data_IF_023732108689
#
_entry.id   IF_023732108689
#
_cell.length_a   1.000
_cell.length_b   1.000
_cell.length_c   1.000
_cell.angle_alpha   90.00
_cell.angle_beta   90.00
_cell.angle_gamma   90.00
#
_symmetry.space_group_name_H-M   'P 1'
#
loop_
_entity.id
_entity.type
_entity.pdbx_description
1 polymer ?
#
# COMPACT_ATOMS: atom_id res chain seq x y z
N UNK A 1 6.70 23.17 7.16
CA UNK A 1 6.58 21.45 5.65
C UNK A 1 5.57 20.96 6.89
N UNK A 2 4.80 20.94 5.90
CA UNK A 2 3.82 19.62 5.96
C UNK A 2 4.17 18.37 6.49
N UNK A 3 4.09 17.86 7.46
CA UNK A 3 4.53 16.57 7.60
C UNK A 3 3.83 15.34 6.57
N UNK A 4 4.59 14.61 5.91
CA UNK A 4 4.35 13.36 5.47
C UNK A 4 2.93 12.45 6.06
N UNK A 5 1.67 12.62 5.52
CA UNK A 5 0.30 11.99 5.47
C UNK A 5 -0.01 10.98 5.09
N UNK A 6 0.26 9.85 6.18
CA UNK A 6 0.14 8.09 5.56
C UNK A 6 -0.72 7.74 6.48
N UNK A 7 -1.02 6.17 6.21
CA UNK A 7 -2.15 5.31 6.96
C UNK A 7 -1.37 3.83 6.87
N UNK A 8 -0.83 3.59 8.17
CA UNK A 8 -0.31 1.79 7.78
C UNK A 8 -0.96 0.92 8.24
N UNK A 9 -1.24 0.12 7.52
CA UNK A 9 -2.36 -1.10 8.34
C UNK A 9 -1.18 -2.39 8.64
N UNK A 10 -1.17 -2.52 9.56
CA UNK A 10 0.49 -3.51 10.38
C UNK A 10 -0.42 -4.96 10.23
N UNK A 11 0.19 -5.78 9.69
CA UNK A 11 -0.63 -7.06 9.78
C UNK A 11 0.04 -8.11 10.49
N UNK A 12 0.00 -8.68 11.49
CA UNK A 12 0.50 -9.99 12.25
C UNK A 12 -0.27 -11.08 12.25
N UNK A 13 -0.51 -11.78 11.58
CA UNK A 13 -0.83 -13.19 10.77
C UNK A 13 -0.44 -14.72 11.01
N UNK A 14 -0.68 -15.30 11.67
CA UNK A 14 -0.07 -16.82 11.37
C UNK A 14 -0.70 -17.66 10.90
N UNK A 15 0.18 -18.57 9.84
CA UNK A 15 1.49 -17.93 9.88
C UNK A 15 1.80 -16.99 9.30
N UNK A 16 2.78 -16.83 8.82
CA UNK A 16 2.79 -14.77 8.51
C UNK A 16 2.63 -15.30 6.82
N UNK A 17 2.24 -14.40 5.91
CA UNK A 17 2.03 -13.89 4.83
C UNK A 17 3.10 -13.68 4.14
N UNK A 18 3.61 -14.50 2.89
CA UNK A 18 4.78 -14.23 2.04
C UNK A 18 4.02 -13.27 0.89
N UNK A 19 5.06 -12.18 0.77
CA UNK A 19 4.97 -11.91 -1.05
C UNK A 19 4.34 -12.83 -1.85
N UNK A 20 5.32 -13.85 -1.92
CA UNK A 20 5.03 -15.24 -3.31
C UNK A 20 3.33 -15.03 -3.17
N UNK A 21 2.56 -15.36 -2.03
CA UNK A 21 1.08 -15.57 -2.07
C UNK A 21 0.39 -14.44 -1.64
N UNK A 22 0.65 -13.41 -1.68
CA UNK A 22 -0.16 -11.93 -1.69
C UNK A 22 -0.21 -12.10 -3.76
N UNK A 23 -1.88 -12.29 -3.87
CA UNK A 23 -2.03 -11.69 -4.87
C UNK A 23 -2.18 -10.14 -5.67
N UNK A 24 -2.95 -9.70 -4.27
CA UNK A 24 -3.60 -8.55 -4.38
C UNK A 24 -3.96 -7.42 -2.97
N UNK A 25 -2.81 -6.14 -2.98
CA UNK A 25 -3.53 -5.34 -2.38
C UNK A 25 -4.72 -4.97 -2.03
N UNK A 26 -5.78 -4.53 -0.98
CA UNK A 26 -7.30 -4.25 -0.94
C UNK A 26 -7.17 -3.14 -0.12
N UNK A 27 -7.69 -1.90 -1.14
CA UNK A 27 -7.82 -0.92 0.04
C UNK A 27 -9.36 -0.13 -0.29
N UNK A 28 -10.13 -0.29 0.36
CA UNK A 28 -11.55 0.15 0.57
C UNK A 28 -11.59 1.34 0.82
N UNK A 29 -11.79 2.74 0.13
CA UNK A 29 -12.28 4.07 0.38
C UNK A 29 -13.49 4.30 0.59
N UNK A 30 -13.89 5.00 1.70
CA UNK A 30 -15.11 5.64 1.65
C UNK A 30 -15.49 7.05 0.91
N UNK A 31 -14.86 7.62 1.26
CA UNK A 31 -14.73 9.22 0.58
C UNK A 31 -13.46 10.02 0.04
N UNK A 32 -13.63 10.49 -0.67
CA UNK A 32 -12.38 11.11 -1.23
C UNK A 32 -12.82 12.66 -1.65
N UNK A 33 -11.84 14.00 -1.23
CA UNK A 33 -12.32 15.29 -1.23
C UNK A 33 -12.27 15.89 -3.23
N UNK A 34 -12.80 15.94 -3.80
CA UNK A 34 -12.74 16.42 -5.30
C UNK A 34 -12.09 16.96 -5.36
N UNK A 35 -11.80 18.42 -4.62
CA UNK A 35 -11.13 19.51 -5.42
C UNK A 35 -10.10 18.67 -4.80
N UNK A 36 -9.29 17.95 -4.80
CA UNK A 36 -7.87 16.96 -4.05
C UNK A 36 -7.64 15.97 -5.75
N UNK A 37 -7.09 16.55 -6.55
CA UNK A 37 -6.36 15.98 -7.28
C UNK A 37 -5.46 14.80 -6.76
N UNK A 38 -5.45 14.12 -7.15
CA UNK A 38 -4.27 12.59 -6.88
C UNK A 38 -4.12 12.26 -5.09
N UNK A 39 -5.12 12.41 -4.34
CA UNK A 39 -5.47 12.46 -3.34
C UNK A 39 -4.98 11.15 -2.36
N UNK A 40 -4.69 10.39 -2.72
CA UNK A 40 -3.68 9.04 -2.67
C UNK A 40 -2.22 9.22 -3.80
N UNK A 41 -0.99 9.59 -3.09
CA UNK A 41 -0.20 9.23 -4.20
C UNK A 41 0.47 7.92 -4.26
N UNK A 42 0.52 7.32 -3.63
CA UNK A 42 1.18 5.98 -3.87
C UNK A 42 0.89 4.88 -2.43
N UNK A 43 0.62 3.28 -2.80
CA UNK A 43 0.42 2.29 -1.96
C UNK A 43 1.33 1.35 -2.17
N UNK A 44 1.98 1.16 -1.00
CA UNK A 44 2.98 0.64 -0.45
C UNK A 44 3.38 -1.27 0.35
N UNK A 45 3.42 -2.40 -0.12
CA UNK A 45 3.68 -3.10 0.85
C UNK A 45 4.81 -2.94 1.58
N UNK A 46 5.12 -3.25 2.91
CA UNK A 46 6.04 -3.01 3.97
C UNK A 46 6.65 -4.32 4.22
N UNK A 47 7.71 -4.69 3.61
CA UNK A 47 8.34 -6.19 2.94
C UNK A 47 9.18 -6.54 4.70
N UNK A 48 9.29 -7.24 5.38
CA UNK A 48 10.29 -7.49 5.99
C UNK A 48 11.37 -9.16 5.50
N UNK A 49 12.28 -8.65 5.67
CA UNK A 49 12.77 -9.79 5.17
C UNK A 49 13.66 -10.71 6.41
N UNK A 50 13.85 -12.11 6.58
CA UNK A 50 13.72 -13.10 7.24
C UNK A 50 15.10 -12.40 8.20
N UNK A 51 14.87 -12.37 9.49
CA UNK A 51 15.87 -12.26 10.38
C UNK A 51 16.20 -10.46 10.22
N UNK A 52 15.48 -9.76 9.29
CA UNK A 52 15.92 -8.18 9.76
C UNK A 52 14.69 -7.55 10.20
N UNK A 53 15.00 -6.65 11.04
CA UNK A 53 14.13 -5.76 11.83
C UNK A 53 13.16 -4.41 10.85
N UNK A 54 14.00 -4.09 10.03
CA UNK A 54 13.44 -2.90 9.35
C UNK A 54 12.79 -3.62 8.31
N UNK A 55 11.89 -3.27 7.80
CA UNK A 55 11.11 -2.89 6.94
C UNK A 55 11.37 -2.60 5.53
N UNK A 56 11.24 -2.81 4.19
CA UNK A 56 11.60 -1.97 3.06
C UNK A 56 10.32 -2.10 2.06
N UNK A 57 9.71 -0.84 1.47
CA UNK A 57 8.45 -0.65 0.89
C UNK A 57 8.68 -0.34 -0.57
N UNK A 58 7.64 -2.07 -0.76
CA UNK A 58 7.21 -2.56 -2.56
C UNK A 58 6.42 -1.40 -2.70
N UNK A 59 6.65 -0.80 -3.62
CA UNK A 59 5.61 0.28 -4.47
C UNK A 59 4.68 -0.81 -4.62
N UNK A 60 3.00 -0.85 -4.81
CA UNK A 60 1.94 -1.69 -5.50
C UNK A 60 1.02 -0.36 -6.16
N UNK A 61 1.29 0.59 -6.10
CA UNK A 61 0.57 1.62 -6.85
C UNK A 61 1.07 3.20 -6.50
N UNK A 62 1.24 4.10 -7.66
CA UNK A 62 1.46 5.51 -7.82
C UNK A 62 0.39 5.98 -8.20
N UNK A 63 -0.36 7.81 -7.89
CA UNK A 63 -0.98 8.51 -8.64
C UNK A 63 -1.02 8.81 -9.73
N UNK A 64 -2.15 8.48 -10.75
CA UNK A 64 -1.65 8.68 -12.31
C UNK A 64 -1.72 7.36 -13.08
N UNK A 65 -0.70 6.14 -12.69
CA UNK A 65 -0.89 4.94 -12.78
C UNK A 65 -2.27 4.53 -13.07
N UNK A 66 -3.38 4.72 -12.37
CA UNK A 66 -4.61 3.73 -12.30
C UNK A 66 -5.69 4.81 -11.55
N UNK A 67 -6.77 4.79 -11.76
CA UNK A 67 -7.83 5.38 -10.97
C UNK A 67 -8.38 4.69 -10.15
N UNK A 68 -8.46 5.68 -8.95
CA UNK A 68 -9.47 5.26 -8.04
C UNK A 68 -10.78 5.65 -7.65
N UNK A 69 -11.69 4.46 -8.10
CA UNK A 69 -13.10 4.48 -7.36
C UNK A 69 -13.67 4.59 -6.30
N UNK A 70 -14.31 5.86 -5.99
CA UNK A 70 -14.76 5.61 -4.46
C UNK A 70 -16.31 6.37 -4.74
N UNK A 71 -17.17 6.12 -3.69
CA UNK A 71 -16.60 5.01 -2.16
C UNK A 71 -16.66 3.55 -3.15
N UNK A 72 -15.61 2.49 -3.04
CA UNK A 72 -14.89 1.47 -3.75
C UNK A 72 -13.95 0.75 -2.84
N UNK A 73 -14.64 -0.49 -3.23
CA UNK A 73 -13.18 -1.88 -2.74
C UNK A 73 -11.88 -1.35 -3.90
N UNK A 74 -10.46 -0.70 -3.72
CA UNK A 74 -9.76 -1.11 -4.70
C UNK A 74 -9.08 -1.94 -4.60
N UNK A 75 -8.21 -2.66 -5.89
CA UNK A 75 -8.07 -3.62 -5.94
C UNK A 75 -6.34 -3.19 -6.86
N UNK A 76 -5.56 -4.00 -5.93
CA UNK A 76 -3.71 -3.49 -6.55
C UNK A 76 -3.33 -4.90 -6.61
N UNK A 77 -2.59 -5.02 -7.97
CA UNK A 77 -2.21 -6.39 -8.18
C UNK A 77 -0.50 -6.06 -7.74
N UNK A 78 -0.21 -7.86 -6.93
CA UNK A 78 1.04 -7.68 -6.98
C UNK A 78 1.34 -8.50 -8.28
N UNK A 79 2.50 -8.01 -8.89
CA UNK A 79 2.93 -8.51 -9.98
C UNK A 79 4.53 -8.56 -10.08
N UNK A 80 5.47 -9.98 -10.58
CA UNK A 80 6.95 -9.65 -11.05
C UNK A 80 7.38 -8.38 -11.69
N UNK A 81 6.76 -7.59 -12.32
CA UNK A 81 7.32 -6.33 -12.79
C UNK A 81 7.21 -5.02 -11.59
N UNK A 82 6.65 -4.97 -10.76
CA UNK A 82 6.78 -4.29 -9.53
C UNK A 82 7.34 -4.46 -8.32
N UNK A 83 8.22 -5.72 -7.95
CA UNK A 83 8.81 -6.63 -7.87
C UNK A 83 10.53 -5.90 -8.24
N UNK A 84 10.10 -5.76 -9.44
CA UNK A 84 11.45 -5.88 -10.00
C UNK A 84 11.94 -3.79 -10.20
N UNK A 85 10.90 -3.39 -9.70
CA UNK A 85 11.24 -1.98 -9.97
C UNK A 85 11.72 -1.44 -8.53
N UNK A 86 11.65 -2.25 -7.27
CA UNK A 86 12.41 -2.38 -6.10
C UNK A 86 13.55 -2.38 -5.71
N UNK A 87 14.14 -2.30 -4.82
CA UNK A 87 15.52 -2.72 -4.35
C UNK A 87 15.26 -4.31 -3.81
N UNK A 88 14.37 -5.32 -4.25
CA UNK A 88 14.63 -6.12 -3.88
C UNK A 88 14.54 -7.42 -4.55
N UNK A 89 15.45 -8.02 -4.53
CA UNK A 89 15.00 -9.48 -5.78
C UNK A 89 13.45 -10.03 -5.64
N UNK A 90 13.43 -11.13 -7.11
CA UNK A 90 12.06 -12.15 -6.82
C UNK A 90 12.40 -12.92 -5.51
N UNK A 91 13.33 -13.52 -5.17
CA UNK A 91 13.95 -14.47 -4.70
C UNK A 91 13.56 -13.52 -2.73
N UNK A 92 14.12 -12.47 -2.65
CA UNK A 92 13.97 -12.14 -1.83
C UNK A 92 13.03 -11.49 -1.47
N UNK A 93 11.55 -10.97 -1.99
CA UNK A 93 10.60 -10.93 -2.09
C UNK A 93 9.75 -11.80 -2.12
N UNK A 94 9.84 -12.85 -2.43
CA UNK A 94 8.99 -14.43 -2.10
C UNK A 94 9.41 -14.86 -0.89
N UNK A 95 10.65 -14.78 -0.34
CA UNK A 95 11.19 -14.98 1.39
C UNK A 95 10.57 -14.12 2.17
N UNK A 96 10.35 -12.93 1.88
CA UNK A 96 9.73 -11.88 2.88
C UNK A 96 8.82 -11.74 3.49
N UNK A 97 8.50 -11.67 4.85
CA UNK A 97 6.63 -11.56 4.96
C UNK A 97 6.57 -9.91 4.91
N UNK A 98 5.01 -9.96 4.18
CA UNK A 98 4.06 -8.42 4.95
C UNK A 98 3.75 -8.55 6.30
N UNK A 99 4.89 -7.10 6.34
CA UNK A 99 4.66 -6.48 7.59
C UNK A 99 3.60 -5.63 7.94
N UNK A 100 3.17 -4.69 6.76
CA UNK A 100 2.21 -4.02 6.44
C UNK A 100 1.30 -3.17 4.90
N UNK A 101 1.02 -2.51 4.90
CA UNK A 101 0.31 -1.29 3.97
C UNK A 101 0.77 0.05 4.26
N UNK A 102 1.37 0.38 3.67
CA UNK A 102 1.59 1.90 3.84
C UNK A 102 0.47 2.53 2.43
N UNK A 103 -0.06 3.54 2.80
CA UNK A 103 -0.75 4.63 2.01
C UNK A 103 -0.47 5.80 2.10
N UNK A 104 0.14 6.28 1.23
CA UNK A 104 0.66 7.90 1.20
C UNK A 104 -0.63 8.88 0.46
N UNK A 105 -0.86 9.63 1.71
CA UNK A 105 -1.40 10.67 0.78
C UNK A 105 -1.02 11.90 0.55
N UNK A 106 -1.81 12.79 -0.53
CA UNK A 106 -1.02 14.46 -0.79
C UNK A 106 -1.24 14.67 0.11
N UNK A 107 0.02 16.34 0.20
CA UNK A 107 0.62 17.14 1.16
C UNK A 107 -0.59 18.30 0.64
N UNK A 108 -1.04 18.06 -0.58
CA UNK A 108 -2.02 18.85 -1.18
C UNK A 108 -3.41 19.61 0.10
N UNK A 109 -3.73 18.18 0.79
CA UNK A 109 -5.15 18.07 1.81
C UNK A 109 -4.70 19.31 3.09
N UNK A 110 -5.34 20.87 3.27
CA UNK A 110 -4.90 21.82 3.98
C UNK A 110 -5.87 21.10 5.51
N UNK A 111 -6.98 20.68 5.42
CA UNK A 111 -7.52 20.18 7.13
C UNK A 111 -7.77 18.46 6.60
N UNK A 112 -8.26 18.23 7.80
CA UNK A 112 -8.40 16.69 7.65
C UNK A 112 -9.35 15.94 7.37
N UNK A 113 -10.50 16.73 7.18
CA UNK A 113 -11.47 16.45 6.38
C UNK A 113 -11.54 16.05 5.02
N UNK A 114 -10.68 16.82 4.64
CA UNK A 114 -9.85 16.82 2.95
C UNK A 114 -9.13 15.53 3.13
N UNK A 115 -8.62 14.85 3.96
CA UNK A 115 -8.07 13.16 3.77
C UNK A 115 -8.76 11.95 3.10
N UNK A 116 -8.32 11.23 2.31
CA UNK A 116 -8.90 10.04 2.18
C UNK A 116 -9.69 9.34 3.46
N UNK A 117 -10.56 8.97 3.41
CA UNK A 117 -11.01 7.93 4.19
C UNK A 117 -11.08 6.51 3.90
N UNK A 118 -9.89 5.83 4.64
CA UNK A 118 -10.14 4.58 4.13
C UNK A 118 -10.40 4.03 5.48
N UNK A 119 -11.71 3.09 4.81
CA UNK A 119 -12.57 2.05 5.93
C UNK A 119 -11.19 0.39 6.22
N UNK A 120 -10.64 0.44 5.54
CA UNK A 120 -10.12 -0.70 5.60
C UNK A 120 -9.05 -1.21 4.52
N UNK A 121 -7.82 -1.86 4.65
CA UNK A 121 -7.05 -2.49 3.89
C UNK A 121 -6.64 -3.92 4.26
N UNK A 122 -6.11 -4.87 2.96
CA UNK A 122 -6.46 -5.91 3.28
C UNK A 122 -5.93 -7.08 2.31
N UNK A 123 -4.89 -8.18 2.45
CA UNK A 123 -4.27 -8.57 1.41
C UNK A 123 -4.97 -9.72 1.25
N UNK A 124 -5.12 -10.13 -0.33
CA UNK A 124 -6.05 -11.48 -0.90
C UNK A 124 -4.49 -12.44 -1.06
N UNK A 125 -4.84 -13.64 -0.59
CA UNK A 125 -3.62 -14.52 -0.61
C UNK A 125 -4.23 -15.62 -1.73
N UNK A 126 -3.59 -16.19 -2.58
CA UNK A 126 -3.48 -17.31 -3.32
C UNK A 126 -2.41 -18.46 -3.17
#
# INVERSE_FOLDING_TARGET
>A
MTAPRWVVANFNQSPAATGARVSEVLVYILNLDPAIANPITSISLLMQSQGVSSTVAVLVYTSGSQALSCPALNRFKVNATLVSATSLSLAAFQASTVAGVRVDMTAAAAAKQQLPHIAGIGLQLV
#
